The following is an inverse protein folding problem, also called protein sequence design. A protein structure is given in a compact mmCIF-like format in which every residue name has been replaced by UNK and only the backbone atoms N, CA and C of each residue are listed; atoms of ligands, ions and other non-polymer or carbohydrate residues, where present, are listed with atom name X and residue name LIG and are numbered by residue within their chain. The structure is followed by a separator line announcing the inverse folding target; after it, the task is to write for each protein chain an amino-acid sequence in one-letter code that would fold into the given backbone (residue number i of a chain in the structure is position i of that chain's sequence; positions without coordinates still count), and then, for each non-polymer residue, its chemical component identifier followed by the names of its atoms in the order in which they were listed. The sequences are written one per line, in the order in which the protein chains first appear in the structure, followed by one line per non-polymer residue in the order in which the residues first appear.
data_IF_285688998325
#
_entry.id   IF_285688998325
#
_cell.length_a   1.000
_cell.length_b   1.000
_cell.length_c   1.000
_cell.angle_alpha   90.00
_cell.angle_beta   90.00
_cell.angle_gamma   90.00
#
_symmetry.space_group_name_H-M   'P 1'
#
loop_
_entity.id
_entity.type
_entity.pdbx_description
1 polymer ?
#
# COMPACT_ATOMS: atom_id res chain seq x y z
N UNK A 1 -4.93 -8.68 11.83
CA UNK A 1 -4.19 -9.09 10.20
C UNK A 1 -4.15 -10.47 10.05
N UNK A 2 -4.96 -11.33 8.92
CA UNK A 2 -5.00 -12.14 7.97
C UNK A 2 -3.97 -12.39 7.12
N UNK A 3 -2.64 -13.58 7.36
CA UNK A 3 -1.75 -13.87 6.40
C UNK A 3 -2.04 -14.65 5.29
N UNK A 4 -2.22 -14.12 3.88
CA UNK A 4 -2.08 -15.83 2.88
C UNK A 4 -0.74 -15.67 2.35
N UNK A 5 -0.44 -16.55 2.10
CA UNK A 5 0.57 -17.82 1.77
C UNK A 5 0.36 -18.15 0.45
N UNK A 6 0.68 -17.77 -0.65
CA UNK A 6 0.66 -18.58 -2.22
C UNK A 6 1.73 -18.82 -2.41
N UNK A 7 2.00 -19.89 -2.94
CA UNK A 7 3.06 -20.80 -3.66
C UNK A 7 4.38 -20.81 -2.67
N UNK A 8 4.31 -21.68 -1.44
CA UNK A 8 5.03 -21.50 -0.55
C UNK A 8 6.19 -22.11 -1.06
N UNK A 9 6.30 -23.58 -1.88
CA UNK A 9 7.21 -24.04 -2.36
C UNK A 9 8.03 -23.49 -3.48
N UNK A 10 7.84 -22.01 -3.66
CA UNK A 10 8.79 -21.19 -4.17
C UNK A 10 10.22 -20.62 -3.31
N UNK A 11 11.16 -20.01 -4.16
CA UNK A 11 12.23 -19.50 -3.15
C UNK A 11 12.26 -17.90 -3.07
N UNK A 12 11.78 -17.42 -4.21
CA UNK A 12 11.86 -15.78 -4.57
C UNK A 12 10.30 -15.69 -3.52
N UNK A 13 10.46 -14.55 -2.44
CA UNK A 13 9.73 -13.86 -1.70
C UNK A 13 9.18 -12.55 -2.42
N UNK A 14 8.10 -12.47 -2.57
CA UNK A 14 7.15 -11.25 -2.87
C UNK A 14 6.58 -10.83 -1.98
N UNK A 15 6.33 -9.77 -1.24
CA UNK A 15 5.50 -9.14 0.06
C UNK A 15 4.40 -8.03 -0.47
N UNK A 16 3.56 -8.41 -0.91
CA UNK A 16 2.81 -7.54 -1.10
C UNK A 16 1.55 -6.56 -0.14
N UNK A 17 2.02 -5.18 -0.07
CA UNK A 17 0.68 -4.83 1.22
C UNK A 17 -0.12 -3.77 0.52
N UNK A 18 -1.28 -3.95 0.85
CA UNK A 18 -2.22 -3.06 -0.03
C UNK A 18 -2.54 -1.82 0.32
N UNK A 19 -3.09 -0.78 -0.41
CA UNK A 19 -3.68 0.15 0.32
C UNK A 19 -4.91 0.24 0.84
N UNK A 20 -5.43 1.49 2.08
CA UNK A 20 -6.31 1.15 2.26
C UNK A 20 -7.77 1.27 1.12
N UNK A 21 -8.72 0.61 1.90
CA UNK A 21 -9.67 -0.18 1.14
C UNK A 21 -9.60 -1.15 -0.09
N UNK A 22 -8.28 -1.54 -0.16
CA UNK A 22 -7.92 -2.94 -0.46
C UNK A 22 -7.98 -4.64 0.26
N UNK A 23 -7.60 -5.18 -0.15
CA UNK A 23 -7.47 -6.68 0.25
C UNK A 23 -6.20 -6.92 -0.45
N UNK A 24 -6.19 -8.67 0.34
CA UNK A 24 -5.75 -9.54 -0.71
C UNK A 24 -6.12 -10.19 -1.70
N UNK A 25 -7.60 -10.36 -2.11
CA UNK A 25 -7.96 -10.50 -3.63
C UNK A 25 -7.71 -9.35 -4.07
N UNK A 26 -7.92 -8.28 -4.11
CA UNK A 26 -7.47 -7.26 -4.81
C UNK A 26 -5.84 -7.21 -5.24
N UNK A 27 -4.92 -7.69 -3.96
CA UNK A 27 -3.69 -7.70 -4.76
C UNK A 27 -3.38 -8.85 -5.48
N UNK A 28 -4.02 -10.12 -5.18
CA UNK A 28 -4.23 -11.35 -6.42
C UNK A 28 -4.53 -10.81 -7.45
N UNK A 29 -5.58 -10.38 -7.71
CA UNK A 29 -6.34 -9.69 -9.18
C UNK A 29 -5.39 -9.01 -9.82
N UNK A 30 -4.54 -7.88 -9.49
CA UNK A 30 -4.24 -6.94 -9.83
C UNK A 30 -2.95 -7.00 -9.84
N UNK A 31 -2.20 -7.85 -8.93
CA UNK A 31 -0.49 -7.95 -8.98
C UNK A 31 -0.49 -9.72 -9.22
N UNK A 32 -0.82 -10.32 -8.34
CA UNK A 32 -0.18 -11.60 -8.73
C UNK A 32 -0.62 -12.21 -9.64
N UNK A 33 -2.00 -11.99 -10.60
CA UNK A 33 -1.93 -12.30 -11.59
C UNK A 33 -1.61 -12.15 -12.88
N UNK A 34 -1.65 -10.95 -13.41
CA UNK A 34 -0.70 -10.29 -13.55
C UNK A 34 0.84 -10.79 -13.83
N UNK A 35 1.81 -10.61 -12.57
CA UNK A 35 3.08 -11.22 -12.27
C UNK A 35 3.48 -12.69 -13.06
N UNK A 36 2.15 -13.54 -12.93
CA UNK A 36 2.14 -15.01 -13.32
C UNK A 36 2.14 -15.19 -14.46
N UNK A 37 1.72 -14.02 -15.32
CA UNK A 37 2.09 -14.14 -17.05
C UNK A 37 3.51 -13.89 -17.49
N UNK A 38 4.24 -13.46 -16.77
CA UNK A 38 5.60 -12.91 -16.54
C UNK A 38 6.41 -14.23 -16.24
N UNK A 39 6.22 -13.98 -14.95
CA UNK A 39 6.96 -15.03 -14.02
C UNK A 39 6.25 -15.88 -12.87
N UNK A 40 6.97 -17.06 -12.95
CA UNK A 40 6.23 -17.68 -12.04
C UNK A 40 6.72 -18.42 -10.73
N UNK A 41 8.32 -17.15 -10.42
CA UNK A 41 9.26 -17.99 -9.55
C UNK A 41 9.38 -17.05 -8.18
N UNK A 42 8.27 -16.34 -7.96
CA UNK A 42 7.59 -16.15 -6.34
C UNK A 42 6.58 -16.54 -5.79
N UNK A 43 7.20 -16.92 -4.40
CA UNK A 43 5.82 -17.15 -3.32
C UNK A 43 5.28 -15.67 -2.58
N UNK A 44 3.78 -15.62 -2.50
CA UNK A 44 3.56 -14.07 -2.16
C UNK A 44 3.26 -14.55 -1.19
N UNK A 45 3.55 -13.44 -0.17
CA UNK A 45 2.87 -12.84 1.18
C UNK A 45 2.27 -11.94 0.96
N UNK A 46 0.72 -11.91 1.57
CA UNK A 46 -0.35 -10.33 0.91
C UNK A 46 -0.91 -10.56 2.84
N UNK A 47 -0.74 -9.81 3.19
CA UNK A 47 -1.92 -9.71 4.29
C UNK A 47 -2.79 -8.77 4.00
N UNK A 48 -4.29 -9.06 4.97
CA UNK A 48 -5.22 -8.33 4.99
C UNK A 48 -4.80 -7.76 6.32
N UNK A 49 -4.68 -5.98 5.94
CA UNK A 49 -3.98 -5.55 7.23
C UNK A 49 -5.77 -5.42 8.12
N UNK A 50 -5.50 -4.96 9.39
CA UNK A 50 -6.77 -4.87 10.04
C UNK A 50 -7.53 -4.29 10.17
N UNK A 51 -8.76 -4.10 9.77
CA UNK A 51 -10.03 -3.24 9.27
C UNK A 51 -10.03 -3.70 8.01
N UNK A 52 -9.05 -4.77 7.33
CA UNK A 52 -9.45 -4.49 5.77
C UNK A 52 -9.48 -6.29 5.76
N UNK A 53 -10.45 -6.86 3.89
CA UNK A 53 -10.42 -8.21 3.92
C UNK A 53 -10.98 -8.67 4.79
N UNK A 54 -10.67 -10.11 5.13
CA UNK A 54 -10.75 -11.03 5.91
C UNK A 54 -10.75 -10.88 7.34
N UNK A 55 -9.78 -9.81 7.70
CA UNK A 55 -9.78 -9.28 8.95
C UNK A 55 -10.58 -7.52 9.18
N UNK A 56 -11.68 -7.56 8.18
CA UNK A 56 -12.46 -6.13 8.73
C UNK A 56 -12.87 -6.17 9.85
N UNK A 57 -13.56 -7.27 10.53
CA UNK A 57 -13.83 -6.99 12.04
C UNK A 57 -12.72 -6.78 13.04
N UNK A 58 -11.34 -6.73 12.62
CA UNK A 58 -10.49 -6.27 13.85
C UNK A 58 -10.27 -4.78 13.44
N UNK A 59 -9.52 -4.10 14.74
CA UNK A 59 -9.23 -2.35 14.63
C UNK A 59 -8.04 -2.28 14.07
N UNK A 60 -7.83 -1.32 13.17
CA UNK A 60 -6.62 -0.87 12.71
C UNK A 60 -6.09 0.64 13.48
N UNK A 61 -4.70 0.06 14.77
CA UNK A 61 -4.43 0.45 15.51
C UNK A 61 -3.09 1.23 15.34
N UNK A 62 -2.36 0.93 14.22
CA UNK A 62 -1.04 1.51 13.89
C UNK A 62 -0.66 0.66 13.20
N UNK A 63 0.73 1.77 12.11
CA UNK A 63 1.52 0.80 11.02
C UNK A 63 2.19 0.23 11.47
N UNK A 64 3.02 0.61 13.02
CA UNK A 64 3.84 -0.15 13.45
C UNK A 64 3.19 -1.43 14.31
N UNK A 65 2.38 -1.35 14.50
CA UNK A 65 1.72 -2.83 14.84
C UNK A 65 1.79 -3.60 14.07
N UNK A 66 0.84 -3.48 12.19
CA UNK A 66 0.80 -3.73 11.88
C UNK A 66 2.70 -4.78 10.84
N UNK A 67 3.16 -3.94 11.18
CA UNK A 67 5.07 -3.75 10.86
C UNK A 67 4.99 -4.60 11.64
N UNK A 68 4.71 -4.79 12.99
CA UNK A 68 5.22 -5.98 14.09
C UNK A 68 4.51 -7.30 13.98
N UNK A 69 3.65 -7.31 13.26
CA UNK A 69 2.72 -8.77 13.21
C UNK A 69 2.95 -9.19 11.86
N UNK A 70 3.50 -8.25 10.70
CA UNK A 70 4.28 -8.71 9.68
C UNK A 70 5.13 -9.68 9.87
N UNK A 71 6.51 -8.77 10.19
CA UNK A 71 7.55 -9.27 10.63
C UNK A 71 8.22 -10.48 11.15
N UNK A 72 6.68 -10.50 12.46
CA UNK A 72 7.00 -11.64 13.43
C UNK A 72 6.75 -12.99 12.44
N UNK A 73 5.62 -12.74 11.76
CA UNK A 73 4.95 -13.82 11.29
C UNK A 73 6.12 -14.44 10.18
N UNK A 74 6.71 -13.58 9.41
CA UNK A 74 7.41 -13.59 8.42
C UNK A 74 9.20 -14.57 9.13
N UNK A 75 9.19 -13.92 10.31
CA UNK A 75 10.26 -14.73 10.81
C UNK A 75 9.66 -16.19 11.19
N UNK A 76 8.75 -15.89 12.04
CA UNK A 76 8.08 -17.73 12.51
C UNK A 76 8.27 -18.79 11.15
N UNK A 77 7.90 -18.14 9.98
CA UNK A 77 7.41 -19.12 8.84
C UNK A 77 9.43 -18.96 8.01
N UNK A 78 10.27 -18.52 8.49
CA UNK A 78 12.25 -18.23 8.11
C UNK A 78 12.13 -17.31 6.91
N UNK A 79 11.43 -16.84 6.62
CA UNK A 79 11.37 -15.87 6.16
C UNK A 79 12.15 -14.47 6.38
N UNK A 80 12.96 -14.49 6.76
CA UNK A 80 13.74 -13.03 7.63
C UNK A 80 14.57 -12.20 6.31
N UNK A 81 14.51 -12.66 4.44
CA UNK A 81 14.67 -12.05 3.72
C UNK A 81 13.93 -12.55 2.38
N UNK A 82 13.33 -10.96 1.88
CA UNK A 82 11.90 -10.92 0.84
C UNK A 82 12.85 -10.16 -0.17
N UNK A 83 12.78 -10.69 -1.33
CA UNK A 83 13.18 -10.50 -2.61
C UNK A 83 12.52 -8.96 -3.33
N UNK A 84 11.40 -9.20 -3.29
CA UNK A 84 10.70 -7.80 -3.38
C UNK A 84 9.33 -7.52 -2.85
N UNK A 85 9.94 -6.01 -2.25
CA UNK A 85 8.73 -5.78 -0.90
C UNK A 85 8.10 -4.81 -1.81
N UNK A 86 6.49 -5.00 -1.79
CA UNK A 86 5.73 -4.19 -2.87
C UNK A 86 4.86 -3.38 -1.84
N UNK A 87 4.94 -1.74 -1.80
CA UNK A 87 3.98 -1.68 -0.69
C UNK A 87 2.68 -0.39 -1.42
N UNK A 88 1.82 0.20 -1.07
CA UNK A 88 0.76 1.13 -1.73
C UNK A 88 -0.11 1.82 -0.69
N UNK A 89 0.55 2.71 -1.13
CA UNK A 89 -0.31 3.90 -0.19
C UNK A 89 -0.11 3.57 1.46
N UNK A 90 -1.48 3.52 2.34
CA UNK A 90 -1.42 3.31 3.72
C UNK A 90 0.04 1.49 3.82
N UNK A 91 0.02 0.70 2.38
CA UNK A 91 0.95 -0.36 3.26
C UNK A 91 2.55 -0.24 2.91
N UNK A 92 2.34 1.24 2.28
CA UNK A 92 4.14 1.92 2.08
C UNK A 92 4.11 2.76 3.09
N UNK A 93 3.46 3.29 4.17
CA UNK A 93 3.24 3.40 5.48
C UNK A 93 4.23 2.31 6.33
N UNK A 94 3.17 0.98 5.91
CA UNK A 94 3.50 -0.22 6.89
C UNK A 94 5.02 -0.62 6.68
N UNK A 95 5.58 -0.57 5.41
CA UNK A 95 6.68 -1.20 4.93
C UNK A 95 7.86 0.24 5.80
N UNK A 96 7.95 1.04 5.76
CA UNK A 96 7.87 2.40 5.90
C UNK A 96 8.69 1.36 7.38
N UNK A 97 7.24 1.36 8.36
CA UNK A 97 7.74 0.84 10.08
C UNK A 97 8.53 -0.38 9.76
N UNK A 98 8.68 -1.51 8.63
CA UNK A 98 9.23 -2.84 9.20
C UNK A 98 10.93 -2.49 8.33
N UNK A 99 11.07 -1.40 7.58
CA UNK A 99 12.10 -0.85 7.34
C UNK A 99 13.37 -0.39 8.45
N UNK A 100 12.00 0.22 9.62
CA UNK A 100 12.33 1.30 10.95
C UNK A 100 12.77 0.14 12.12
N UNK A 101 11.83 -1.25 11.96
CA UNK A 101 11.97 -2.46 13.25
C UNK A 101 13.81 -3.04 12.33
N UNK A 102 14.07 -2.96 11.21
CA UNK A 102 15.68 -3.79 10.40
C UNK A 102 15.11 -5.11 10.95
N UNK A 103 13.99 -6.27 11.13
CA UNK A 103 14.05 -7.50 11.30
C UNK A 103 14.25 -8.03 9.81
N UNK A 104 13.50 -7.62 9.06
CA UNK A 104 13.36 -7.78 7.67
C UNK A 104 14.12 -7.32 6.90
N UNK A 105 15.09 -8.36 5.50
CA UNK A 105 16.02 -7.67 4.82
C UNK A 105 15.35 -7.29 3.12
N UNK A 106 15.38 -6.54 2.64
CA UNK A 106 14.37 -6.17 1.44
C UNK A 106 15.80 -6.15 0.17
N UNK A 107 16.03 -7.07 -0.78
CA UNK A 107 16.51 -7.24 -1.97
C UNK A 107 16.10 -5.59 -2.69
N UNK A 108 14.45 -5.41 -2.80
CA UNK A 108 14.36 -4.64 -3.53
C UNK A 108 13.27 -4.06 -3.27
N UNK A 109 12.56 -2.79 -3.51
CA UNK A 109 11.69 -1.92 -2.82
C UNK A 109 10.97 -1.07 -3.53
N UNK A 110 9.68 -1.40 -3.39
CA UNK A 110 8.52 -0.51 -4.78
C UNK A 110 7.54 0.03 -3.93
N UNK A 111 7.26 1.31 -3.80
CA UNK A 111 6.31 2.10 -3.34
C UNK A 111 5.77 2.45 -4.50
N UNK A 112 4.39 2.30 -4.43
CA UNK A 112 3.05 3.21 -4.95
C UNK A 112 2.66 3.66 -4.09
N UNK A 113 2.81 5.35 -4.47
CA UNK A 113 1.82 6.13 -3.69
C UNK A 113 1.87 6.77 -2.68
N UNK A 114 3.32 6.47 -1.67
CA UNK A 114 3.33 6.39 -0.39
C UNK A 114 3.49 7.78 0.33
N UNK A 115 2.64 8.01 1.41
CA UNK A 115 2.77 9.16 2.11
C UNK A 115 4.12 9.86 2.55
N UNK A 116 4.49 10.76 2.39
CA UNK A 116 5.56 11.49 3.01
C UNK A 116 5.65 12.94 4.00
N UNK A 117 4.36 12.68 4.72
CA UNK A 117 3.91 13.70 5.61
C UNK A 117 4.01 13.31 7.11
N UNK A 118 5.63 13.46 7.71
CA UNK A 118 5.82 13.68 8.67
C UNK A 118 5.45 14.12 10.04
N UNK A 119 5.27 15.49 9.73
CA UNK A 119 4.27 15.91 11.12
C UNK A 119 3.09 17.00 10.91
N UNK A 120 1.71 16.19 9.86
CA UNK A 120 0.55 16.96 9.42
C UNK A 120 -0.53 16.69 10.74
N UNK A 121 0.14 17.78 11.78
CA UNK A 121 -1.15 17.31 12.93
C UNK A 121 -2.41 17.90 12.45
N UNK A 122 -2.42 19.46 11.93
CA UNK A 122 -3.63 20.30 11.57
C UNK A 122 -4.24 19.09 10.31
N UNK A 123 -3.44 19.07 9.39
CA UNK A 123 -3.82 18.44 8.12
C UNK A 123 -4.73 17.08 8.30
N UNK A 124 -4.10 15.94 8.99
CA UNK A 124 -4.60 14.72 9.59
C UNK A 124 -6.00 15.29 10.03
N UNK A 125 -5.74 15.81 11.60
CA UNK A 125 -7.07 16.55 11.64
C UNK A 125 -8.49 16.64 10.97
N UNK A 126 -7.97 17.64 9.78
CA UNK A 126 -8.87 17.75 9.21
C UNK A 126 -9.19 16.76 8.41
N UNK A 127 -8.45 15.95 7.70
CA UNK A 127 -8.88 14.76 6.57
C UNK A 127 -9.58 14.18 7.60
N UNK A 128 -9.47 13.45 8.93
CA UNK A 128 -10.22 12.49 9.76
C UNK A 128 -11.79 12.97 9.38
N UNK A 129 -11.69 14.27 9.83
CA UNK A 129 -13.01 14.86 9.43
C UNK A 129 -13.65 14.79 8.45
N UNK A 130 -13.24 14.96 7.25
CA UNK A 130 -13.51 15.13 6.24
C UNK A 130 -14.07 13.17 5.67
N UNK A 131 -12.99 12.13 5.97
CA UNK A 131 -13.51 10.85 5.58
C UNK A 131 -14.40 10.42 6.74
N UNK A 132 -14.53 11.02 7.73
CA UNK A 132 -15.68 10.49 8.66
C UNK A 132 -17.22 10.71 8.24
N UNK A 133 -16.94 12.27 7.74
CA UNK A 133 -18.15 13.23 7.14
C UNK A 133 -18.59 12.33 5.88
N UNK A 134 -17.54 11.74 4.83
CA UNK A 134 -17.89 11.17 3.37
C UNK A 134 -18.47 9.87 3.86
N UNK A 135 -17.96 9.10 4.72
CA UNK A 135 -18.31 7.81 5.41
C UNK A 135 -19.92 7.99 6.03
N UNK A 136 -19.91 8.62 6.62
CA UNK A 136 -21.15 9.37 7.27
C UNK A 136 -22.46 9.80 5.96
N UNK A 137 -22.04 10.13 5.06
CA UNK A 137 -22.44 10.59 3.90
C UNK A 137 -22.91 9.68 2.96
N UNK A 138 -22.18 8.48 2.96
CA UNK A 138 -22.32 7.19 1.65
C UNK A 138 -22.76 6.68 2.80
N UNK A 139 -22.81 6.14 4.28
CA UNK A 139 -24.08 5.77 4.71
C UNK A 139 -25.58 5.70 4.70
N UNK A 140 -25.82 6.95 4.25
CA UNK A 140 -26.99 7.55 4.09
C UNK A 140 -27.64 7.60 2.47
N UNK A 141 -27.04 7.27 1.61
CA UNK A 141 -26.13 7.52 -0.02
C UNK A 141 -25.56 6.57 -0.34
N UNK A 142 -25.83 5.18 -0.51
CA UNK A 142 -24.59 4.10 -1.36
C UNK A 142 -24.42 4.66 -2.20
N UNK A 143 -25.52 4.44 -3.20
CA UNK A 143 -25.48 5.07 -4.74
C UNK A 143 -24.26 5.79 -4.52
N UNK A 144 -24.19 7.33 -4.47
CA UNK A 144 -23.26 8.46 -4.34
C UNK A 144 -21.67 7.40 -4.14
N UNK A 145 -21.89 7.48 -2.92
CA UNK A 145 -20.80 6.39 -2.59
C UNK A 145 -20.00 5.68 -3.70
N UNK A 146 -20.92 4.73 -4.19
CA UNK A 146 -20.27 3.78 -5.36
C UNK A 146 -19.78 5.04 -6.72
N UNK A 147 -20.94 5.22 -6.81
CA UNK A 147 -20.34 6.17 -8.03
C UNK A 147 -19.23 7.48 -7.98
N UNK A 148 -18.83 7.48 -6.97
CA UNK A 148 -17.79 8.48 -6.95
C UNK A 148 -16.59 7.38 -6.67
N UNK A 149 -16.54 6.70 -6.03
CA UNK A 149 -15.03 5.48 -6.40
C UNK A 149 -15.13 4.64 -7.42
N UNK A 150 -16.35 4.51 -8.22
CA UNK A 150 -16.01 3.73 -9.51
C UNK A 150 -15.73 4.84 -10.86
N UNK A 151 -15.54 6.44 -10.42
CA UNK A 151 -15.02 7.35 -11.62
C UNK A 151 -13.93 7.22 -11.04
N UNK A 152 -13.50 6.88 -10.20
CA UNK A 152 -11.56 6.74 -9.83
C UNK A 152 -11.13 5.37 -9.86
N UNK A 153 -12.11 4.21 -9.70
CA UNK A 153 -11.39 3.25 -9.83
C UNK A 153 -12.29 2.01 -10.98
N UNK A 154 -12.89 2.56 -11.78
CA UNK A 154 -13.69 1.69 -12.42
C UNK A 154 -15.31 1.17 -11.66
N UNK A 155 -15.86 0.15 -12.37
CA UNK A 155 -17.15 0.05 -11.76
C UNK A 155 -16.71 -1.23 -10.70
N UNK A 156 -16.23 -1.71 -11.07
CA UNK A 156 -15.68 -3.13 -9.84
C UNK A 156 -15.33 -3.00 -9.04
N UNK A 157 -14.33 -2.09 -9.10
CA UNK A 157 -13.51 -1.69 -8.03
C UNK A 157 -14.04 -1.26 -6.90
N UNK A 158 -14.99 0.01 -8.11
CA UNK A 158 -15.42 1.03 -6.84
C UNK A 158 -16.30 0.83 -5.72
N UNK A 159 -17.23 -0.16 -6.84
CA UNK A 159 -18.49 -1.09 -5.61
C UNK A 159 -18.11 -1.67 -4.70
N UNK A 160 -16.98 -2.51 -4.60
CA UNK A 160 -16.24 -3.25 -3.35
C UNK A 160 -15.47 -1.81 -2.44
N UNK A 161 -14.55 -1.31 -3.15
CA UNK A 161 -14.06 -0.03 -2.57
C UNK A 161 -14.92 0.74 -1.86
N UNK A 162 -16.21 1.50 -2.24
CA UNK A 162 -17.47 1.78 -1.31
C UNK A 162 -17.90 1.25 -0.05
N UNK A 163 -18.30 -0.10 -0.33
CA UNK A 163 -18.63 -0.96 0.82
C UNK A 163 -17.87 -0.92 1.76
N UNK A 164 -16.62 -1.33 1.82
CA UNK A 164 -15.44 -1.20 2.68
C UNK A 164 -15.27 -0.08 3.46
N UNK A 165 -15.20 1.21 2.68
CA UNK A 165 -15.34 2.22 3.63
C UNK A 165 -16.47 2.51 4.30
N UNK A 166 -17.48 1.98 3.91
CA UNK A 166 -18.90 2.44 4.08
C UNK A 166 -18.61 1.27 5.96
N UNK A 167 -18.35 0.23 5.92
CA UNK A 167 -18.46 -0.79 7.04
C UNK A 167 -17.03 -0.35 7.71
N UNK A 168 -16.16 -0.06 7.46
CA UNK A 168 -15.11 0.28 8.17
C UNK A 168 -14.90 0.82 9.80
N UNK A 169 -14.54 0.36 10.33
CA UNK A 169 -14.59 1.27 11.70
C UNK A 169 -14.32 2.66 11.31
N UNK A 170 -14.64 3.66 12.39
CA UNK A 170 -14.66 4.89 12.41
C UNK A 170 -13.03 5.26 13.17
N UNK A 171 -12.17 4.08 14.14
CA UNK A 171 -11.90 4.33 14.62
C UNK A 171 -10.46 3.94 13.84
N UNK A 172 -10.49 2.90 13.04
CA UNK A 172 -9.62 2.59 12.06
C UNK A 172 -9.40 3.76 11.11
N UNK A 173 -10.22 4.14 10.38
CA UNK A 173 -10.14 5.29 9.52
C UNK A 173 -9.51 6.21 9.93
N UNK A 174 -9.81 6.83 11.55
CA UNK A 174 -8.76 7.98 12.60
C UNK A 174 -7.25 7.40 12.55
N UNK A 175 -6.98 6.16 12.97
CA UNK A 175 -5.59 5.92 13.19
C UNK A 175 -4.69 5.68 11.62
N UNK A 176 -5.33 5.25 10.91
CA UNK A 176 -4.90 5.03 9.21
C UNK A 176 -4.45 6.36 9.04
N UNK A 177 -5.46 7.29 8.97
CA UNK A 177 -4.91 8.69 8.63
C UNK A 177 -3.92 9.44 9.68
N UNK A 178 -4.11 8.74 10.73
CA UNK A 178 -3.21 9.21 11.91
C UNK A 178 -1.61 8.94 11.20
N UNK A 179 -1.50 7.63 10.70
CA UNK A 179 -0.35 7.29 10.33
C UNK A 179 -0.01 7.71 9.06
N UNK A 180 -0.71 8.13 8.12
CA UNK A 180 -0.83 8.75 6.95
C UNK A 180 -0.13 10.26 7.07
N UNK A 181 -0.66 10.91 7.67
CA UNK A 181 -0.11 12.44 7.90
C UNK A 181 1.07 12.14 9.04
N UNK A 182 1.73 11.11 9.85
CA UNK A 182 2.93 11.43 10.45
C UNK A 182 3.50 10.56 10.40
N UNK A 183 4.37 9.84 9.12
CA UNK A 183 5.21 9.24 8.81
C UNK A 183 6.56 9.04 9.21
N UNK A 184 6.80 7.81 9.49
CA UNK A 184 8.43 7.65 10.34
C UNK A 184 9.15 7.16 9.31
N UNK A 185 9.87 8.06 8.35
CA UNK A 185 10.88 7.84 7.45
C UNK A 185 11.64 6.89 7.79
N UNK A 186 12.00 5.81 6.96
CA UNK A 186 13.21 5.24 7.41
C UNK A 186 14.75 5.72 6.49
N UNK A 187 15.79 4.99 7.68
CA UNK A 187 16.75 5.37 7.39
C UNK A 187 17.23 4.54 6.28
N UNK A 188 17.72 4.86 4.82
CA UNK A 188 18.10 4.12 4.17
C UNK A 188 19.57 4.20 3.26
N UNK A 189 20.05 2.82 3.52
CA UNK A 189 22.19 3.55 2.87
C UNK A 189 21.99 3.46 1.43
N UNK A 190 23.17 3.53 0.89
CA UNK A 190 22.69 4.06 -0.83
C UNK A 190 23.01 2.80 -1.59
N UNK A 191 23.10 1.89 -1.22
CA UNK A 191 22.66 0.24 -1.46
C UNK A 191 21.14 -0.54 -1.49
N UNK A 192 20.55 0.12 -0.59
CA UNK A 192 19.28 0.05 -0.41
C UNK A 192 18.28 1.28 -1.71
N UNK A 193 18.73 2.05 -1.08
CA UNK A 193 18.04 3.35 -2.13
C UNK A 193 18.23 3.11 -3.10
N UNK A 194 19.27 2.45 -4.10
CA UNK A 194 19.54 1.81 -5.44
C UNK A 194 18.88 0.78 -5.74
N UNK A 195 18.17 0.20 -4.81
CA UNK A 195 17.46 -0.69 -5.29
C UNK A 195 15.33 -0.79 -4.91
N UNK A 196 15.32 0.90 -4.63
CA UNK A 196 13.83 1.49 -4.36
C UNK A 196 13.11 2.18 -5.55
N UNK A 197 12.14 1.90 -5.41
CA UNK A 197 11.55 2.67 -6.22
C UNK A 197 10.27 3.08 -5.65
N UNK A 198 10.16 4.66 -6.23
CA UNK A 198 8.71 5.59 -5.49
C UNK A 198 8.05 5.56 -6.79
N UNK A 199 7.25 5.01 -7.04
CA UNK A 199 5.80 5.14 -7.90
C UNK A 199 4.55 6.24 -7.76
N UNK A 200 4.14 6.83 -8.80
CA UNK A 200 3.22 7.92 -8.54
C UNK A 200 2.42 8.25 -9.47
N UNK A 201 1.38 8.25 -9.62
CA UNK A 201 0.49 8.94 -10.97
C UNK A 201 0.81 10.45 -10.70
N UNK A 202 0.87 10.91 -11.99
CA UNK A 202 0.89 12.27 -12.15
C UNK A 202 0.22 13.20 -11.52
N UNK A 203 -1.28 12.80 -11.49
CA UNK A 203 -2.06 13.64 -10.75
C UNK A 203 -2.57 13.43 -9.19
N UNK A 204 -1.65 12.36 -8.91
CA UNK A 204 -1.43 12.19 -7.38
C UNK A 204 -0.93 13.14 -6.95
N UNK A 205 -1.76 13.38 -5.69
CA UNK A 205 -1.69 14.98 -5.12
C UNK A 205 -0.66 14.74 -4.33
N UNK A 206 0.04 13.95 -3.16
CA UNK A 206 1.46 13.63 -2.92
C UNK A 206 2.57 13.57 -3.52
N UNK A 207 2.23 13.39 -5.02
CA UNK A 207 3.92 13.49 -6.20
C UNK A 207 4.72 14.81 -5.62
N UNK A 208 4.04 16.04 -5.14
CA UNK A 208 4.89 17.50 -5.38
C UNK A 208 5.43 17.41 -3.95
N UNK A 209 5.37 16.67 -2.90
CA UNK A 209 5.85 16.57 -1.87
C UNK A 209 7.03 15.36 -1.56
N UNK A 210 6.32 14.25 -2.27
CA UNK A 210 7.66 12.77 -2.54
C UNK A 210 8.46 13.34 -2.97
N UNK A 211 8.36 14.02 -4.40
CA UNK A 211 9.20 14.38 -5.27
C UNK A 211 10.51 15.14 -5.00
N UNK A 212 9.65 16.33 -3.71
CA UNK A 212 10.81 17.32 -3.04
C UNK A 212 11.66 15.79 -1.87
N UNK A 213 10.92 14.89 -1.43
CA UNK A 213 11.66 14.63 -0.21
C UNK A 213 12.48 13.23 -0.64
N UNK A 214 12.01 12.50 -1.62
CA UNK A 214 12.87 11.54 -1.88
C UNK A 214 13.68 12.21 -2.56
N UNK A 215 13.98 13.64 -3.50
CA UNK A 215 15.13 14.13 -4.27
C UNK A 215 16.26 14.27 -2.59
N UNK A 216 15.81 14.86 -1.32
CA UNK A 216 16.63 15.21 -0.35
C UNK A 216 17.37 13.81 0.28
N UNK A 217 16.50 12.73 0.47
CA UNK A 217 16.56 12.12 1.74
C UNK A 217 17.36 10.76 1.28
N UNK A 218 16.33 10.62 -0.13
CA UNK A 218 16.70 8.95 -0.59
C UNK A 218 17.15 9.75 -2.39
N UNK A 219 18.28 9.84 -2.48
CA UNK A 219 18.73 10.62 -3.87
C UNK A 219 18.96 9.83 -4.66
N UNK A 220 19.40 8.27 -4.22
CA UNK A 220 20.18 7.09 -5.11
C UNK A 220 18.74 6.47 -5.20
N UNK A 221 17.24 6.91 -4.61
CA UNK A 221 16.19 5.93 -5.04
C UNK A 221 15.39 6.11 -6.33
N UNK A 222 14.79 5.44 -7.53
CA UNK A 222 14.03 5.90 -8.33
C UNK A 222 13.13 5.88 -8.74
N UNK A 223 12.64 7.71 -9.14
CA UNK A 223 11.35 7.69 -8.98
C UNK A 223 10.57 7.53 -10.52
N UNK A 224 9.46 7.12 -10.32
CA UNK A 224 8.50 6.90 -11.85
C UNK A 224 7.52 7.21 -11.45
N UNK A 225 6.91 8.43 -12.67
CA UNK A 225 5.70 9.11 -12.44
C UNK A 225 4.85 8.49 -13.77
N UNK A 226 3.86 8.19 -13.36
CA UNK A 226 2.57 7.27 -14.43
C UNK A 226 1.74 8.45 -15.43
N UNK A 227 1.90 8.71 -16.82
CA UNK A 227 1.61 9.97 -16.87
C UNK A 227 -0.18 9.27 -16.80
N UNK A 228 -0.70 10.28 -16.75
CA UNK A 228 -2.06 10.21 -16.63
C UNK A 228 -2.90 9.83 -15.61
N UNK A 229 -2.59 9.36 -14.52
CA UNK A 229 -3.09 8.39 -14.09
C UNK A 229 -2.84 9.47 -12.47
N UNK A 230 -3.96 9.18 -11.60
CA UNK A 230 -4.30 9.26 -9.91
C UNK A 230 -3.29 8.52 -8.95
N UNK A 231 -3.64 8.40 -7.85
CA UNK A 231 -3.21 7.89 -6.65
C UNK A 231 -3.56 6.45 -7.03
N UNK A 232 -2.51 5.51 -6.74
CA UNK A 232 -2.87 4.24 -6.94
C UNK A 232 -3.71 3.70 -8.34
N UNK A 233 -4.22 4.41 -9.10
CA UNK A 233 -4.80 4.10 -9.95
C UNK A 233 -4.13 3.42 -11.78
N UNK A 234 -3.14 3.61 -12.12
CA UNK A 234 -2.82 2.60 -12.95
C UNK A 234 -2.60 1.14 -12.81
N UNK A 235 -2.40 0.65 -11.40
CA UNK A 235 -2.33 -0.40 -10.72
C UNK A 235 -3.32 -1.06 -11.36
N UNK A 236 -4.93 -0.55 -10.76
CA UNK A 236 -5.98 -1.10 -11.07
C UNK A 236 -6.14 -0.44 -12.51
N UNK A 237 -6.02 0.26 -13.48
CA UNK A 237 -6.61 0.43 -15.47
C UNK A 237 -5.62 -0.11 -15.71
N UNK A 238 -4.21 -0.39 -15.96
CA UNK A 238 -3.24 -1.03 -16.36
C UNK A 238 -2.21 -2.02 -15.41
N UNK A 239 -3.12 -3.18 -15.22
CA UNK A 239 -2.23 -4.05 -14.44
C UNK A 239 -1.31 -4.81 -14.63
N UNK A 240 -1.64 -4.93 -16.36
CA UNK A 240 -0.72 -5.71 -17.22
C UNK A 240 0.36 -5.09 -17.45
N UNK A 241 0.53 -3.69 -17.68
CA UNK A 241 1.49 -2.68 -18.11
C UNK A 241 2.43 -2.20 -16.75
N UNK A 242 1.60 -2.47 -15.98
CA UNK A 242 2.39 -1.67 -14.40
C UNK A 242 2.78 -2.96 -13.77
N UNK A 243 2.86 -4.34 -13.65
CA UNK A 243 3.39 -5.21 -13.12
C UNK A 243 4.83 -5.48 -13.91
N UNK A 244 5.02 -5.04 -15.38
CA UNK A 244 6.69 -5.19 -15.33
C UNK A 244 7.82 -3.34 -14.89
N UNK A 245 6.95 -2.83 -14.40
CA UNK A 245 7.87 -1.96 -13.72
C UNK A 245 7.87 -2.35 -12.70
N UNK A 246 7.24 -3.40 -11.45
CA UNK A 246 7.15 -3.79 -10.00
C UNK A 246 8.22 -4.78 -10.62
N UNK A 247 8.40 -5.64 -11.49
CA UNK A 247 9.28 -6.90 -11.56
C UNK A 247 10.62 -6.34 -11.86
N UNK A 248 10.57 -5.35 -12.57
CA UNK A 248 11.35 -4.86 -13.21
C UNK A 248 12.26 -5.37 -14.65
N UNK A 249 10.88 -6.25 -15.15
CA UNK A 249 11.36 -6.86 -16.62
C UNK A 249 10.70 -5.64 -17.56
N UNK A 250 11.84 -4.78 -18.47
CA UNK A 250 11.32 -3.68 -19.62
C UNK A 250 10.92 -4.64 -21.01
#
# INVERSE_FOLDING_TARGET
MVIHDLYPEKSKVMLLIHPMLASNEAMRSYLVENILKETNEYRFIIPDLSGHGEAADEIYESAAEEARMLSKYLLEHGLSEVDLGFAASLGGVVLFEMLNLGEIKFKRLFFEGVSFYESSKLGGFLMTKIMLAKQKKGLKNLKLAVEKMSRMFGIQAGEVMAERFLKMDPLSIKNIVRDCSNVRLPKMDVEMQRSCVFSYGEKDSDLRLARRKISKMYPEAKLVVDEGYGHCERMVKDAEGYVKGVIGVD
#
